data_IF_269376785841
#
_entry.id   IF_269376785841
#
_cell.length_a   1.000
_cell.length_b   1.000
_cell.length_c   1.000
_cell.angle_alpha   90.00
_cell.angle_beta   90.00
_cell.angle_gamma   90.00
#
_symmetry.space_group_name_H-M   'P 1'
#
loop_
_entity.id
_entity.type
_entity.pdbx_description
1 polymer ?
#
# COMPACT_ATOMS: atom_id res chain seq x y z
N UNK A 1 -9.42 10.29 16.27
CA UNK A 1 -10.81 9.75 15.64
C UNK A 1 -11.00 8.12 16.49
N UNK A 2 -12.17 7.59 16.42
CA UNK A 2 -12.98 6.08 17.43
C UNK A 2 -13.54 5.46 15.49
N UNK A 3 -13.05 4.13 15.89
CA UNK A 3 -13.68 3.35 14.97
C UNK A 3 -14.20 2.45 16.55
N UNK A 4 -15.29 1.32 15.56
CA UNK A 4 -16.24 0.57 16.09
C UNK A 4 -15.69 -0.71 15.81
N UNK A 5 -15.34 -1.82 16.07
CA UNK A 5 -15.14 -3.07 15.54
C UNK A 5 -16.06 -4.04 16.73
N UNK A 6 -16.69 -4.67 16.20
CA UNK A 6 -17.73 -5.30 16.88
C UNK A 6 -18.45 -4.72 18.19
N UNK A 7 -18.21 -5.23 19.24
CA UNK A 7 -18.51 -4.21 20.60
C UNK A 7 -17.01 -3.24 21.29
N UNK A 8 -16.46 -3.72 20.52
CA UNK A 8 -15.18 -2.81 21.74
C UNK A 8 -14.44 -1.12 20.46
N UNK A 9 -14.85 -0.17 21.14
CA UNK A 9 -14.23 1.16 20.35
C UNK A 9 -12.65 1.35 20.69
N UNK A 10 -11.46 1.94 19.54
CA UNK A 10 -11.11 1.80 19.20
C UNK A 10 -10.40 3.21 19.10
N UNK A 11 -9.27 3.65 19.78
CA UNK A 11 -8.94 5.07 19.53
C UNK A 11 -7.77 4.85 18.01
N UNK A 12 -8.09 5.99 17.17
CA UNK A 12 -7.31 5.08 15.69
C UNK A 12 -6.18 6.24 16.07
N UNK A 13 -4.98 6.00 16.04
CA UNK A 13 -3.38 6.47 16.52
C UNK A 13 -2.59 6.84 14.96
N UNK A 14 -1.62 7.44 14.74
CA UNK A 14 -0.88 7.98 13.83
C UNK A 14 0.29 6.78 14.75
N UNK A 15 1.14 6.22 13.91
CA UNK A 15 2.56 5.27 13.34
C UNK A 15 3.41 6.02 12.86
N UNK A 16 4.58 6.38 14.10
CA UNK A 16 5.98 6.67 13.41
C UNK A 16 6.22 5.81 12.25
N UNK A 17 7.53 6.62 12.11
CA UNK A 17 8.18 5.79 10.64
C UNK A 17 9.17 4.74 10.67
N UNK A 18 9.89 4.36 12.09
CA UNK A 18 10.24 3.55 12.55
C UNK A 18 9.43 2.27 12.83
N UNK A 19 8.83 2.40 13.33
CA UNK A 19 7.63 1.07 13.61
C UNK A 19 7.03 1.06 12.55
N UNK A 20 6.62 2.13 11.79
CA UNK A 20 6.26 1.77 10.30
C UNK A 20 6.49 0.68 9.54
N UNK A 21 7.84 0.97 9.58
CA UNK A 21 9.13 0.20 8.52
C UNK A 21 8.72 -1.18 9.29
N UNK A 22 9.12 -1.33 10.65
CA UNK A 22 9.37 -2.64 11.43
C UNK A 22 7.90 -3.35 10.95
N UNK A 23 6.67 -2.92 10.90
CA UNK A 23 5.41 -3.72 10.78
C UNK A 23 5.58 -4.12 9.48
N UNK A 24 5.94 -3.38 8.45
CA UNK A 24 5.55 -3.77 6.99
C UNK A 24 6.62 -4.63 6.58
N UNK A 25 7.56 -4.81 7.01
CA UNK A 25 8.89 -5.96 7.04
C UNK A 25 8.45 -7.22 7.40
N UNK A 26 7.46 -7.40 8.40
CA UNK A 26 7.02 -8.73 8.56
C UNK A 26 6.67 -9.78 7.63
N UNK A 27 6.77 -10.83 8.25
CA UNK A 27 6.69 -12.12 7.15
C UNK A 27 5.26 -11.79 6.34
N UNK A 28 4.06 -12.00 7.30
CA UNK A 28 2.91 -11.64 6.75
C UNK A 28 2.31 -10.53 5.63
N UNK A 29 3.04 -9.66 6.30
CA UNK A 29 2.74 -8.18 5.21
C UNK A 29 3.38 -8.02 4.28
N UNK A 30 5.17 -8.26 3.99
CA UNK A 30 6.05 -7.93 3.41
C UNK A 30 5.33 -8.59 1.84
N UNK A 31 4.71 -9.74 1.44
CA UNK A 31 4.46 -9.98 0.11
C UNK A 31 3.77 -8.89 -0.19
N UNK A 32 2.81 -8.55 0.22
CA UNK A 32 2.09 -7.20 -0.04
C UNK A 32 2.88 -5.95 -0.79
N UNK A 33 3.95 -6.10 -0.27
CA UNK A 33 4.45 -4.73 -0.40
C UNK A 33 5.48 -4.95 -1.95
N UNK A 34 5.75 -6.01 -2.69
CA UNK A 34 5.66 -6.24 -3.93
C UNK A 34 5.87 -7.75 -4.50
N UNK A 35 5.18 -7.45 -5.31
CA UNK A 35 4.68 -8.86 -6.00
C UNK A 35 4.68 -8.55 -7.32
N UNK A 36 4.52 -9.80 -7.94
CA UNK A 36 3.95 -10.17 -9.51
C UNK A 36 3.05 -10.09 -9.30
N UNK A 37 2.39 -9.62 -10.48
CA UNK A 37 1.19 -9.49 -10.91
C UNK A 37 0.69 -9.62 -12.43
N UNK A 38 1.66 -9.94 -12.97
CA UNK A 38 1.50 -10.00 -14.82
C UNK A 38 2.69 -10.84 -14.96
N UNK A 39 2.48 -11.90 -15.87
CA UNK A 39 3.66 -12.64 -16.66
C UNK A 39 3.09 -12.09 -18.15
N UNK A 40 4.56 -12.09 -19.39
CA UNK A 40 3.98 -12.51 -20.62
C UNK A 40 5.07 -12.55 -20.85
N UNK A 41 4.41 -14.16 -21.66
CA UNK A 41 5.49 -15.34 -22.86
C UNK A 41 5.30 -14.82 -24.42
N UNK A 42 6.33 -14.59 -25.10
CA UNK A 42 5.96 -14.63 -26.71
C UNK A 42 5.20 -15.64 -26.91
N UNK A 43 5.12 -16.83 -26.45
CA UNK A 43 4.60 -17.90 -26.85
C UNK A 43 3.22 -18.06 -26.40
N UNK A 44 3.09 -18.07 -24.64
CA UNK A 44 1.79 -18.03 -24.41
C UNK A 44 0.79 -16.94 -24.39
N UNK A 45 1.55 -15.42 -24.40
CA UNK A 45 0.70 -14.42 -24.28
C UNK A 45 1.03 -14.03 -23.03
N UNK A 46 -0.23 -13.57 -22.25
CA UNK A 46 -0.09 -12.63 -21.45
C UNK A 46 -1.34 -13.41 -19.93
N UNK A 47 -1.01 -13.67 -18.64
CA UNK A 47 -1.08 -14.18 -17.90
C UNK A 47 -1.28 -13.39 -16.29
N UNK A 48 -2.34 -13.20 -15.41
CA UNK A 48 -2.34 -12.66 -14.35
C UNK A 48 -2.18 -13.43 -13.52
N UNK A 49 -0.66 -12.83 -12.20
CA UNK A 49 -0.45 -13.85 -11.24
C UNK A 49 -1.04 -13.49 -10.08
N UNK A 50 -1.00 -14.62 -9.28
CA UNK A 50 -2.08 -14.27 -7.63
C UNK A 50 -3.51 -13.81 -7.72
N UNK A 51 -3.95 -13.18 -6.58
CA UNK A 51 -5.09 -13.04 -6.38
C UNK A 51 -5.91 -12.33 -7.52
N UNK A 52 -6.84 -12.41 -8.24
CA UNK A 52 -7.28 -11.35 -9.01
C UNK A 52 -8.57 -11.12 -8.93
N UNK A 53 -9.47 -10.07 -8.97
CA UNK A 53 -11.50 -9.56 -8.74
C UNK A 53 -11.17 -10.46 -9.96
N UNK A 54 -12.84 -10.52 -10.14
CA UNK A 54 -13.46 -11.25 -11.31
C UNK A 54 -13.28 -10.27 -12.84
N UNK A 55 -13.16 -8.65 -12.46
CA UNK A 55 -12.57 -8.25 -13.67
C UNK A 55 -11.30 -7.91 -14.11
N UNK A 56 -10.58 -9.06 -13.74
CA UNK A 56 -9.02 -9.54 -13.52
C UNK A 56 -8.07 -8.00 -13.28
N UNK A 57 -8.48 -7.81 -12.06
CA UNK A 57 -7.75 -6.43 -11.74
C UNK A 57 -6.90 -6.77 -10.52
N UNK A 58 -6.09 -6.12 -9.85
CA UNK A 58 -5.19 -6.66 -9.08
C UNK A 58 -5.90 -6.19 -7.54
N UNK A 59 -5.93 -7.36 -6.57
CA UNK A 59 -6.61 -7.40 -5.32
C UNK A 59 -5.58 -6.62 -4.24
N UNK A 60 -6.01 -5.48 -3.38
CA UNK A 60 -4.87 -5.13 -2.70
C UNK A 60 -5.71 -4.53 -1.22
N UNK A 61 -5.34 -5.97 -0.51
CA UNK A 61 -6.14 -6.60 0.54
C UNK A 61 -5.22 -5.61 1.68
N UNK A 62 -6.17 -5.18 2.80
CA UNK A 62 -5.79 -4.80 3.99
C UNK A 62 -4.99 -5.70 4.51
N UNK A 63 -4.28 -5.23 5.45
CA UNK A 63 -3.38 -6.09 6.69
C UNK A 63 -3.44 -5.31 8.42
N UNK A 64 -3.78 -6.71 9.04
CA UNK A 64 -3.90 -6.57 10.38
C UNK A 64 -2.49 -7.06 11.05
N UNK A 65 -1.50 -6.66 12.02
CA UNK A 65 -0.61 -7.18 12.57
C UNK A 65 -0.64 -6.88 14.08
N UNK A 66 -0.56 -7.36 14.97
CA UNK A 66 -0.34 -7.27 16.54
C UNK A 66 1.24 -7.23 16.87
N UNK A 67 1.84 -6.49 16.45
CA UNK A 67 3.11 -5.93 16.47
C UNK A 67 2.92 -5.34 17.73
N UNK A 68 4.11 -6.18 18.90
CA UNK A 68 4.82 -5.23 20.38
C UNK A 68 6.05 -5.22 19.89
N UNK A 69 6.46 -3.70 20.11
CA UNK A 69 7.52 -3.54 19.92
C UNK A 69 8.68 -4.04 21.10
N UNK A 70 9.91 -4.61 21.18
CA UNK A 70 10.61 -4.65 22.50
C UNK A 70 11.07 -3.64 22.38
N UNK A 71 10.98 -4.06 23.93
CA UNK A 71 11.11 -1.96 25.06
C UNK A 71 12.68 -2.05 23.93
N UNK A 72 13.63 -0.85 24.41
CA UNK A 72 15.06 -0.22 24.27
C UNK A 72 15.95 -0.54 22.32
N UNK A 73 15.03 -1.30 22.05
CA UNK A 73 15.60 -2.05 20.81
C UNK A 73 15.77 -0.86 19.73
N UNK A 74 16.91 -0.83 19.05
CA UNK A 74 16.76 -0.09 17.63
C UNK A 74 17.78 -1.40 16.65
N UNK A 75 17.68 -0.97 15.08
CA UNK A 75 16.34 -1.17 14.78
C UNK A 75 14.86 -1.90 15.74
N UNK A 76 13.77 -1.39 15.51
CA UNK A 76 13.27 -1.81 16.10
C UNK A 76 12.15 -2.79 15.84
N UNK A 77 11.97 -3.87 16.87
CA UNK A 77 11.64 -5.27 16.48
C UNK A 77 11.09 -6.11 17.38
N UNK A 78 10.16 -6.86 16.64
CA UNK A 78 8.95 -7.53 17.16
C UNK A 78 9.09 -8.79 18.68
N UNK A 79 8.43 -7.90 19.98
CA UNK A 79 8.74 -9.07 20.56
C UNK A 79 7.31 -10.49 20.64
N UNK A 80 7.50 -11.58 19.72
CA UNK A 80 7.05 -12.56 19.51
C UNK A 80 6.17 -13.28 20.36
N UNK A 81 6.44 -13.68 22.10
CA UNK A 81 5.84 -14.38 22.90
C UNK A 81 4.47 -12.71 23.08
N UNK A 82 4.88 -11.83 23.37
CA UNK A 82 3.68 -10.54 23.58
C UNK A 82 2.91 -10.54 22.35
N UNK A 83 3.23 -10.40 21.07
CA UNK A 83 2.90 -9.98 20.09
C UNK A 83 1.62 -10.83 20.05
N UNK A 84 2.37 -12.44 19.96
CA UNK A 84 0.93 -13.70 20.14
C UNK A 84 -0.22 -13.59 21.18
N UNK A 85 0.19 -13.04 22.78
CA UNK A 85 -0.70 -13.03 23.26
C UNK A 85 -1.47 -11.84 22.96
N UNK A 86 -1.11 -10.58 22.42
CA UNK A 86 -2.06 -9.70 22.41
C UNK A 86 -2.62 -10.14 20.83
N UNK A 87 -2.52 -10.59 20.04
CA UNK A 87 -3.92 -11.26 19.25
C UNK A 87 -5.02 -11.92 19.89
N UNK A 88 -4.64 -12.97 20.69
CA UNK A 88 -5.25 -13.80 21.35
C UNK A 88 -6.15 -13.15 21.92
N UNK A 89 -6.07 -12.02 22.84
CA UNK A 89 -7.03 -11.16 23.67
C UNK A 89 -7.47 -10.35 22.56
N UNK A 90 -7.02 -9.83 21.49
CA UNK A 90 -7.59 -8.70 21.02
C UNK A 90 -9.15 -9.30 20.45
N UNK A 91 -8.55 -11.10 19.68
CA UNK A 91 -9.62 -11.60 19.32
C UNK A 91 -10.85 -12.11 20.28
N UNK A 92 -10.43 -12.59 21.50
CA UNK A 92 -11.54 -12.72 22.71
C UNK A 92 -12.17 -11.29 22.49
N UNK A 93 -11.68 -10.45 23.20
CA UNK A 93 -12.08 -8.80 23.17
C UNK A 93 -13.17 -8.62 22.45
N UNK A 94 -12.98 -8.63 21.08
CA UNK A 94 -14.00 -7.87 19.75
C UNK A 94 -15.10 -9.30 19.71
N UNK A 95 -15.12 -10.20 20.83
CA UNK A 95 -15.49 -11.82 20.06
C UNK A 95 -15.58 -12.05 18.73
N UNK A 96 -14.50 -12.22 17.86
CA UNK A 96 -14.38 -12.74 16.99
C UNK A 96 -14.06 -14.63 17.25
N UNK A 97 -14.22 -15.55 16.48
CA UNK A 97 -13.29 -16.76 16.83
C UNK A 97 -12.51 -17.04 16.23
N UNK A 98 -11.94 -16.47 15.14
CA UNK A 98 -10.48 -16.52 14.63
C UNK A 98 -10.26 -15.09 13.80
N UNK A 99 -8.75 -15.41 13.74
CA UNK A 99 -8.09 -14.24 12.72
C UNK A 99 -9.03 -13.92 11.41
N UNK A 100 -9.86 -15.05 10.96
CA UNK A 100 -10.46 -14.39 9.57
C UNK A 100 -11.79 -13.53 9.72
N UNK A 101 -12.48 -13.79 10.85
CA UNK A 101 -13.27 -12.97 11.31
C UNK A 101 -12.91 -11.32 11.56
N UNK A 102 -11.57 -11.45 12.05
CA UNK A 102 -11.03 -10.24 12.60
C UNK A 102 -10.81 -9.60 11.11
N UNK A 103 -10.21 -10.36 10.27
CA UNK A 103 -9.77 -9.62 8.98
C UNK A 103 -11.33 -9.13 8.38
N UNK A 104 -12.32 -10.29 8.41
CA UNK A 104 -13.08 -9.33 7.48
C UNK A 104 -14.26 -8.44 8.15
N UNK A 105 -14.02 -8.41 9.49
CA UNK A 105 -14.50 -6.93 10.29
C UNK A 105 -13.63 -5.55 9.61
N UNK A 106 -12.24 -5.83 9.97
CA UNK A 106 -11.40 -4.57 9.00
C UNK A 106 -11.74 -4.57 7.68
N UNK A 107 -11.94 -5.46 6.57
CA UNK A 107 -12.53 -5.28 5.34
C UNK A 107 -13.76 -4.54 5.26
N UNK A 108 -14.59 -5.07 5.92
CA UNK A 108 -15.95 -4.29 6.17
C UNK A 108 -15.79 -3.04 6.42
N UNK A 109 -15.56 -2.25 7.52
CA UNK A 109 -14.96 -1.25 7.92
C UNK A 109 -14.31 -0.31 7.36
N UNK A 110 -12.86 -0.72 6.46
CA UNK A 110 -12.20 -0.35 5.38
C UNK A 110 -12.25 -0.16 3.88
N UNK A 111 -13.37 -1.10 3.70
CA UNK A 111 -13.77 -1.77 2.12
C UNK A 111 -12.54 -2.79 1.91
N UNK A 112 -12.18 -3.35 0.59
CA UNK A 112 -11.29 -4.07 -0.61
C UNK A 112 -10.78 -3.30 -1.63
N UNK A 113 -10.01 -2.73 -1.33
CA UNK A 113 -9.20 -1.97 -2.55
C UNK A 113 -8.99 -2.85 -3.50
N UNK A 114 -9.08 -2.55 -5.13
CA UNK A 114 -8.43 -3.15 -6.31
C UNK A 114 -8.15 -2.30 -7.39
N UNK A 115 -6.82 -2.29 -8.37
CA UNK A 115 -6.32 -1.68 -9.30
C UNK A 115 -6.74 -2.62 -10.16
N UNK A 116 -6.51 -2.00 -11.68
CA UNK A 116 -6.38 -2.39 -12.67
C UNK A 116 -5.16 -2.03 -13.62
N UNK A 117 -4.84 -3.46 -13.59
CA UNK A 117 -3.17 -3.61 -14.23
C UNK A 117 -3.02 -2.54 -15.74
N UNK A 118 -2.05 -1.71 -15.77
CA UNK A 118 -1.69 -0.73 -16.78
C UNK A 118 -0.90 -1.49 -17.39
N UNK A 119 -1.26 -2.86 -18.29
CA UNK A 119 -1.00 -3.54 -19.67
C UNK A 119 -0.89 -2.70 -20.67
N UNK A 120 -1.52 -1.97 -20.99
CA UNK A 120 -1.24 -1.12 -22.20
C UNK A 120 0.40 -0.23 -22.08
N UNK A 121 0.57 0.33 -21.09
CA UNK A 121 2.12 1.03 -21.05
C UNK A 121 3.30 -0.13 -21.14
N UNK A 122 2.90 -1.26 -21.01
CA UNK A 122 4.30 -2.06 -21.61
C UNK A 122 3.59 -2.80 -22.57
N UNK A 123 2.81 -2.47 -23.59
CA UNK A 123 2.31 -3.55 -24.47
C UNK A 123 3.60 -3.21 -25.45
N UNK A 124 3.91 -2.42 -26.43
CA UNK A 124 5.41 -2.80 -27.00
C UNK A 124 6.29 -3.38 -26.60
N UNK A 125 6.26 -4.10 -25.36
CA UNK A 125 7.50 -5.56 -24.82
C UNK A 125 6.83 -6.70 -25.71
N UNK A 126 5.25 -7.07 -25.93
CA UNK A 126 4.63 -8.07 -26.03
C UNK A 126 5.57 -8.94 -27.06
N UNK A 127 5.55 -8.37 -28.20
CA UNK A 127 6.57 -8.74 -29.62
C UNK A 127 7.85 -8.85 -29.26
N UNK A 128 8.21 -8.38 -28.55
CA UNK A 128 10.04 -7.92 -28.44
C UNK A 128 10.42 -8.71 -26.99
N UNK A 129 9.87 -9.53 -26.07
CA UNK A 129 10.72 -10.24 -25.35
C UNK A 129 9.63 -10.55 -24.40
N UNK A 130 10.12 -11.54 -23.48
CA UNK A 130 9.29 -12.24 -22.37
C UNK A 130 9.31 -11.11 -21.16
N UNK A 131 8.61 -11.03 -20.54
CA UNK A 131 8.77 -9.86 -19.17
C UNK A 131 7.55 -10.30 -17.91
N UNK A 132 7.92 -9.77 -17.10
CA UNK A 132 6.94 -9.61 -15.79
C UNK A 132 6.58 -8.27 -15.77
N UNK A 133 5.31 -8.37 -14.86
CA UNK A 133 4.96 -7.15 -14.21
C UNK A 133 4.81 -7.07 -12.74
N UNK A 134 5.59 -6.40 -11.85
CA UNK A 134 5.98 -6.40 -10.39
C UNK A 134 5.23 -4.98 -10.18
N UNK A 135 4.50 -4.93 -8.76
CA UNK A 135 3.94 -4.18 -8.28
C UNK A 135 4.18 -3.91 -6.60
N UNK A 136 4.54 -2.80 -6.85
CA UNK A 136 4.74 -2.21 -5.47
C UNK A 136 3.89 -1.64 -4.86
N UNK A 137 3.25 -1.75 -3.48
CA UNK A 137 2.27 -0.72 -2.76
C UNK A 137 2.88 -0.60 -1.71
N UNK A 138 2.72 1.03 -1.54
CA UNK A 138 2.77 1.94 -0.53
C UNK A 138 1.82 2.09 0.42
N UNK A 139 1.85 1.42 2.07
CA UNK A 139 0.91 1.19 2.82
C UNK A 139 1.09 2.42 3.59
N UNK A 140 -0.12 2.43 4.41
CA UNK A 140 -0.62 3.56 5.09
C UNK A 140 -0.46 3.02 6.39
N UNK A 141 -0.02 2.83 7.16
CA UNK A 141 0.08 2.54 9.18
C UNK A 141 -0.72 3.05 10.07
N UNK A 142 -1.95 2.47 10.44
CA UNK A 142 -2.61 3.14 11.92
C UNK A 142 -2.49 2.48 12.93
N UNK A 143 -2.52 2.97 14.36
CA UNK A 143 -2.99 1.81 15.28
C UNK A 143 -4.09 1.98 15.69
N UNK A 144 -4.35 1.01 16.34
CA UNK A 144 -6.01 1.02 16.92
C UNK A 144 -5.80 0.65 18.29
N UNK A 145 -5.77 1.42 18.80
CA UNK A 145 -5.51 1.73 20.46
C UNK A 145 -6.99 1.65 21.43
N UNK A 146 -6.66 0.31 22.12
CA UNK A 146 -8.18 0.66 23.48
C UNK A 146 -7.53 0.56 24.57
N UNK A 147 -7.06 1.31 25.18
CA UNK A 147 -6.50 1.46 26.61
C UNK A 147 -6.99 0.88 27.76
N UNK A 148 -8.53 1.36 28.20
CA UNK A 148 -9.19 0.57 28.92
C UNK A 148 -9.63 -1.02 28.77
N UNK A 149 -9.13 -1.41 27.97
CA UNK A 149 -8.74 -3.06 27.84
C UNK A 149 -7.38 -3.33 27.04
N UNK A 150 -6.49 -2.65 27.58
CA UNK A 150 -5.29 -2.85 26.67
C UNK A 150 -5.00 -3.41 25.92
N UNK A 151 -5.56 -3.39 24.64
CA UNK A 151 -5.98 -3.96 23.40
C UNK A 151 -4.76 -3.06 22.21
N UNK A 152 -4.39 -3.71 21.39
CA UNK A 152 -3.35 -3.36 20.64
C UNK A 152 -3.29 -3.89 18.93
N UNK A 153 -3.40 -2.90 17.98
CA UNK A 153 -3.24 -3.68 16.53
C UNK A 153 -3.33 -2.70 15.51
N UNK A 154 -2.39 -3.02 14.50
CA UNK A 154 -1.84 -2.15 13.43
C UNK A 154 -2.78 -2.84 11.96
N UNK A 155 -3.43 -1.75 11.64
CA UNK A 155 -4.55 -1.98 10.09
C UNK A 155 -3.00 -0.83 9.30
N UNK A 156 -3.05 -1.91 8.15
CA UNK A 156 -1.99 -1.76 7.19
C UNK A 156 -2.91 -1.59 5.68
N UNK A 157 -3.22 -0.34 5.29
CA UNK A 157 -3.99 -0.12 4.39
C UNK A 157 -3.09 0.49 3.00
N UNK A 158 -3.28 -0.48 1.99
CA UNK A 158 -3.10 0.15 0.78
C UNK A 158 -3.31 1.83 0.47
N UNK A 159 -2.11 2.07 -0.03
CA UNK A 159 -2.17 3.96 -0.44
C UNK A 159 -1.89 4.25 -1.28
N UNK A 160 -0.75 3.61 -1.74
CA UNK A 160 0.02 4.00 -3.22
C UNK A 160 0.46 2.46 -4.08
N UNK A 161 -0.01 2.29 -5.23
CA UNK A 161 0.09 1.33 -6.24
C UNK A 161 1.62 1.94 -7.20
N UNK A 162 2.43 1.46 -7.38
CA UNK A 162 3.21 1.70 -8.69
C UNK A 162 3.89 -0.05 -8.95
N UNK A 163 3.42 0.15 -10.30
CA UNK A 163 3.96 -0.69 -11.77
C UNK A 163 5.44 -0.75 -11.97
N UNK A 164 6.17 -2.01 -12.32
CA UNK A 164 7.24 -1.66 -13.14
C UNK A 164 7.12 -3.08 -13.93
N UNK A 165 7.66 -3.21 -15.11
CA UNK A 165 7.90 -4.11 -15.93
C UNK A 165 9.37 -4.65 -15.91
N UNK A 166 10.02 -5.96 -15.97
CA UNK A 166 11.04 -6.21 -15.81
C UNK A 166 11.52 -7.86 -17.05
N UNK A 167 12.11 -7.14 -17.82
CA UNK A 167 12.46 -8.13 -18.90
C UNK A 167 12.77 -10.05 -18.33
N UNK A 168 12.34 -10.78 -18.67
CA UNK A 168 12.66 -12.19 -17.88
C UNK A 168 13.48 -12.61 -19.39
N UNK A 169 13.25 -12.51 -20.44
CA UNK A 169 14.39 -13.68 -21.64
C UNK A 169 13.79 -11.96 -22.98
N UNK A 170 15.23 -11.90 -23.69
CA UNK A 170 15.37 -10.58 -24.51
C UNK A 170 15.01 -11.46 -25.87
N UNK A 171 14.56 -10.34 -26.48
CA UNK A 171 14.28 -10.75 -27.61
C UNK A 171 14.66 -10.08 -29.18
N UNK A 172 14.99 -10.57 -29.99
CA UNK A 172 16.02 -9.64 -31.20
C UNK A 172 15.42 -8.27 -31.48
N UNK A 173 13.84 -7.95 -31.17
CA UNK A 173 12.85 -6.97 -30.75
C UNK A 173 13.33 -5.77 -29.89
N UNK A 174 13.79 -6.43 -28.87
CA UNK A 174 13.64 -5.10 -27.52
C UNK A 174 14.66 -3.97 -27.90
N UNK A 175 15.91 -4.24 -28.99
CA UNK A 175 16.60 -2.85 -28.69
C UNK A 175 15.75 -2.21 -29.65
N UNK A 176 14.87 -2.01 -30.71
CA UNK A 176 14.33 -1.05 -31.88
C UNK A 176 12.98 -0.92 -30.83
N UNK A 177 12.38 -1.57 -29.99
CA UNK A 177 11.70 -1.06 -29.18
C UNK A 177 11.84 0.02 -27.85
N UNK A 178 13.18 -0.30 -27.52
CA UNK A 178 13.99 0.72 -26.34
C UNK A 178 14.27 1.77 -26.97
N UNK A 179 14.63 1.61 -28.81
CA UNK A 179 15.46 2.54 -29.66
C UNK A 179 13.82 3.83 -29.70
N UNK A 180 12.36 3.10 -29.85
CA UNK A 180 10.99 4.13 -30.32
C UNK A 180 10.65 4.55 -28.39
N UNK A 181 10.75 3.35 -27.66
CA UNK A 181 10.33 4.02 -26.60
C UNK A 181 11.47 3.78 -25.08
N UNK A 182 12.54 4.94 -25.26
CA UNK A 182 13.74 4.80 -24.34
C UNK A 182 13.43 4.68 -22.80
N UNK A 183 12.30 5.06 -22.38
CA UNK A 183 11.84 4.73 -20.86
C UNK A 183 10.99 4.01 -20.62
N UNK A 184 10.56 3.10 -21.23
CA UNK A 184 9.35 2.12 -21.40
C UNK A 184 10.14 0.99 -19.93
N UNK A 185 11.23 1.04 -19.92
CA UNK A 185 11.55 -0.02 -18.59
C UNK A 185 11.80 0.77 -17.75
N UNK A 186 11.95 1.88 -17.91
CA UNK A 186 12.11 3.01 -16.57
C UNK A 186 10.72 3.59 -16.19
N UNK A 187 9.52 2.97 -16.59
CA UNK A 187 8.46 3.79 -16.51
C UNK A 187 8.18 2.85 -15.41
N UNK A 188 7.15 3.78 -14.69
CA UNK A 188 6.68 3.43 -13.44
C UNK A 188 5.17 4.09 -12.86
N UNK A 189 4.39 3.39 -13.76
CA UNK A 189 3.03 3.87 -14.02
C UNK A 189 2.85 3.99 -11.64
N UNK A 190 2.41 4.94 -11.52
CA UNK A 190 1.71 5.10 -10.13
C UNK A 190 0.54 5.53 -10.11
N UNK A 191 -0.31 5.15 -9.17
CA UNK A 191 -1.48 5.83 -8.28
C UNK A 191 -1.88 5.64 -7.25
N UNK A 192 -2.74 6.51 -6.84
CA UNK A 192 -3.33 6.54 -5.68
C UNK A 192 -4.48 5.48 -5.51
N UNK A 193 -4.72 5.18 -4.33
CA UNK A 193 -5.70 4.10 -3.93
C UNK A 193 -6.37 5.08 -3.18
N UNK A 194 -7.95 5.08 -3.79
CA UNK A 194 -8.86 5.87 -3.29
C UNK A 194 -9.41 4.75 -1.89
N UNK A 195 -9.43 5.53 -1.04
CA UNK A 195 -10.38 4.94 0.59
C UNK A 195 -11.84 5.08 0.15
N UNK A 196 -12.34 3.62 0.08
CA UNK A 196 -13.85 3.33 -0.07
C UNK A 196 -15.05 3.47 1.25
N UNK A 197 -14.45 3.91 2.27
CA UNK A 197 -15.46 4.21 3.05
C UNK A 197 -14.54 5.20 4.18
N UNK A 198 -15.50 6.25 5.24
CA UNK A 198 -15.15 7.24 5.94
C UNK A 198 -14.31 7.27 6.93
N UNK A 199 -13.96 5.73 7.37
CA UNK A 199 -13.45 5.61 8.11
C UNK A 199 -11.84 5.05 7.38
N UNK A 200 -11.52 4.61 6.11
CA UNK A 200 -10.81 4.25 5.56
C UNK A 200 -10.14 5.31 4.89
N UNK A 201 -10.72 6.54 4.61
CA UNK A 201 -10.42 8.11 4.53
C UNK A 201 -9.52 8.93 5.78
N UNK A 202 -10.27 8.75 6.96
CA UNK A 202 -9.60 9.07 8.11
C UNK A 202 -8.46 8.87 8.69
N UNK A 203 -8.39 7.40 8.65
CA UNK A 203 -7.30 6.93 8.97
C UNK A 203 -6.10 6.92 7.44
N UNK A 204 -6.39 7.12 6.22
CA UNK A 204 -5.28 7.22 6.09
C UNK A 204 -5.02 8.95 5.89
N UNK A 205 -5.83 9.81 6.16
CA UNK A 205 -5.30 11.25 6.59
C UNK A 205 -4.63 11.30 8.27
N UNK A 206 -4.96 10.69 8.93
CA UNK A 206 -4.24 10.30 10.04
C UNK A 206 -2.64 9.48 9.75
N UNK A 207 -2.66 8.68 9.44
CA UNK A 207 -1.16 8.37 8.39
C UNK A 207 -0.42 9.45 7.76
N UNK A 208 -1.50 10.11 6.87
CA UNK A 208 -0.54 10.70 5.95
C UNK A 208 0.03 11.87 6.60
N UNK A 209 -0.57 12.53 7.57
CA UNK A 209 -0.54 13.80 8.30
C UNK A 209 0.97 13.56 9.42
N UNK A 210 0.85 12.61 9.77
CA UNK A 210 2.29 11.83 10.51
C UNK A 210 3.06 11.71 9.28
N UNK A 211 3.39 11.00 8.27
CA UNK A 211 4.39 11.37 7.15
C UNK A 211 4.83 12.64 6.89
N UNK A 212 4.01 13.28 6.96
CA UNK A 212 4.38 14.75 6.29
C UNK A 212 5.03 15.41 7.39
N UNK A 213 4.84 15.27 8.58
CA UNK A 213 5.40 15.82 9.73
C UNK A 213 6.59 15.98 9.88
N UNK A 214 6.61 13.92 9.53
CA UNK A 214 8.20 13.34 9.34
C UNK A 214 9.13 14.27 8.53
N UNK A 215 8.79 13.93 7.25
CA UNK A 215 9.22 14.55 6.14
C UNK A 215 10.02 15.92 6.35
N UNK A 216 8.90 16.63 7.15
CA UNK A 216 8.94 18.12 7.48
C UNK A 216 10.11 18.22 8.74
N UNK A 217 10.10 17.29 9.38
CA UNK A 217 11.25 17.27 10.45
C UNK A 217 12.79 16.93 9.26
N UNK A 218 12.48 16.09 9.25
CA UNK A 218 13.30 15.57 8.28
C UNK A 218 14.01 16.58 7.43
N UNK A 219 13.49 17.36 7.02
CA UNK A 219 13.39 18.57 5.75
C UNK A 219 14.48 19.99 6.80
N UNK A 220 14.27 20.05 7.89
CA UNK A 220 15.23 20.92 8.38
C UNK A 220 14.63 22.27 8.66
N UNK A 221 13.39 22.45 8.05
CA UNK A 221 13.44 23.91 6.78
C UNK A 221 14.02 23.99 5.64
N UNK A 222 13.95 22.95 5.21
CA UNK A 222 14.50 23.50 3.36
C UNK A 222 13.38 23.28 3.01
N UNK A 223 13.04 23.60 1.68
CA UNK A 223 11.90 22.89 0.55
C UNK A 223 12.82 21.62 0.01
N UNK A 224 11.67 20.69 -0.69
CA UNK A 224 12.32 19.64 -1.38
C UNK A 224 13.01 20.12 -2.39
N UNK A 225 12.80 20.57 -3.38
CA UNK A 225 13.81 21.45 -4.32
C UNK A 225 15.03 21.92 -3.76
N UNK A 226 15.53 22.10 -2.97
CA UNK A 226 16.80 22.60 -2.07
C UNK A 226 17.90 20.95 -2.27
N UNK A 227 17.32 19.81 -2.26
CA UNK A 227 17.78 18.71 -2.64
C UNK A 227 18.84 18.27 -3.27
N UNK A 228 19.34 17.56 -3.06
CA UNK A 228 20.42 16.89 -4.16
C UNK A 228 19.37 16.00 -5.35
N UNK A 229 19.15 16.29 -7.02
CA UNK A 229 18.63 15.46 -7.18
C UNK A 229 18.21 14.14 -7.47
N UNK A 230 19.01 13.24 -6.89
CA UNK A 230 18.68 11.82 -6.38
C UNK A 230 18.09 11.64 -4.89
N UNK A 231 18.14 12.72 -4.16
CA UNK A 231 17.65 12.57 -2.64
C UNK A 231 16.78 11.92 -2.48
N UNK A 232 16.32 10.98 -1.32
CA UNK A 232 14.72 9.71 -1.40
C UNK A 232 13.93 11.06 -1.16
N UNK A 233 14.21 11.42 -0.25
CA UNK A 233 13.20 12.38 -0.21
C UNK A 233 12.56 13.30 -0.63
N UNK A 234 13.36 13.65 -2.19
CA UNK A 234 12.35 14.38 -3.28
C UNK A 234 11.28 13.44 -3.68
N UNK A 235 11.51 12.09 -3.77
CA UNK A 235 10.84 11.41 -4.44
C UNK A 235 9.46 11.09 -3.32
N UNK A 236 10.03 11.12 -1.87
CA UNK A 236 9.05 11.08 -0.65
C UNK A 236 7.44 12.43 -0.96
N UNK A 237 8.36 13.35 -0.81
CA UNK A 237 7.66 14.30 -1.17
C UNK A 237 6.98 14.76 -2.04
N UNK A 238 6.99 14.55 -2.91
CA UNK A 238 6.08 14.09 -4.52
C UNK A 238 4.89 13.29 -4.39
N UNK A 239 5.43 11.81 -4.02
CA UNK A 239 4.21 10.71 -3.64
C UNK A 239 3.59 11.46 -2.13
N UNK A 240 3.93 11.78 -1.60
CA UNK A 240 3.13 12.43 0.16
C UNK A 240 2.27 13.50 -0.56
N UNK A 241 3.04 14.69 -1.59
CA UNK A 241 2.07 15.98 -2.12
C UNK A 241 0.11 15.28 -2.87
N UNK A 242 1.08 14.24 -4.07
CA UNK A 242 -0.08 13.97 -5.14
C UNK A 242 -1.03 12.97 -3.81
N UNK A 243 -0.65 11.90 -2.47
CA UNK A 243 -1.64 11.68 -2.17
C UNK A 243 -2.50 12.68 -0.91
N UNK A 244 -1.36 13.72 -0.78
CA UNK A 244 -2.10 15.02 0.56
C UNK A 244 -3.61 15.36 -1.23
N UNK A 245 -3.42 16.01 -1.95
CA UNK A 245 -4.05 16.34 -2.78
C UNK A 245 -4.99 15.44 -3.01
N UNK A 246 -5.05 14.43 -3.25
CA UNK A 246 -6.08 13.26 -3.49
C UNK A 246 -7.32 12.83 -2.20
N UNK A 247 -6.92 13.31 -1.14
CA UNK A 247 -7.26 12.97 0.26
C UNK A 247 -7.69 14.18 0.85
N UNK A 248 -7.24 15.74 0.32
CA UNK A 248 -8.18 16.27 1.02
C UNK A 248 -8.12 17.63 -0.36
N UNK A 249 -9.08 17.07 -0.94
CA UNK A 249 -9.65 17.67 -2.25
C UNK A 249 -9.53 19.27 -1.66
N UNK A 250 -8.84 20.54 -2.49
CA UNK A 250 -9.30 21.82 -1.81
C UNK A 250 -11.41 22.13 -2.47
N UNK A 251 -11.95 22.41 -1.45
CA UNK A 251 -13.29 22.75 -1.56
C UNK A 251 -14.03 22.75 -2.46
N UNK A 252 -14.51 22.14 -3.33
CA UNK A 252 -15.32 21.70 -4.67
C UNK A 252 -15.12 21.16 -5.63
N UNK A 253 -13.75 20.09 -5.64
CA UNK A 253 -13.62 18.82 -6.61
C UNK A 253 -13.87 18.05 -5.76
N UNK A 254 -14.81 17.35 -6.61
CA UNK A 254 -15.15 15.72 -6.03
C UNK A 254 -13.59 14.90 -6.79
N UNK A 255 -13.06 14.27 -6.54
CA UNK A 255 -12.06 13.36 -6.93
C UNK A 255 -12.53 12.46 -8.22
N UNK A 256 -12.39 12.86 -9.31
CA UNK A 256 -13.12 12.41 -10.52
C UNK A 256 -12.82 11.09 -10.46
N UNK A 257 -13.93 10.39 -9.65
CA UNK A 257 -14.00 8.61 -10.53
C UNK A 257 -13.87 8.71 -11.61
N UNK A 258 -12.68 8.18 -12.06
CA UNK A 258 -12.96 8.15 -14.02
C UNK A 258 -13.38 6.72 -13.61
N UNK A 259 -14.78 6.71 -14.08
CA UNK A 259 -15.51 5.62 -14.74
C UNK A 259 -15.14 4.74 -15.31
N UNK A 260 -14.65 3.63 -15.06
CA UNK A 260 -14.10 2.09 -15.62
C UNK A 260 -14.82 2.62 -16.99
N UNK A 261 -14.54 2.83 -17.78
CA UNK A 261 -16.01 2.73 -19.23
C UNK A 261 -16.01 1.41 -19.63
N UNK A 262 -17.12 1.00 -19.13
CA UNK A 262 -18.15 0.40 -19.70
C UNK A 262 -17.79 0.40 -21.36
N UNK A 263 -17.26 -1.01 -21.82
CA UNK A 263 -17.34 -0.63 -23.24
C UNK A 263 -17.60 -2.34 -23.23
N UNK A 264 -18.90 -2.70 -23.76
CA UNK A 264 -19.24 -3.86 -24.16
C UNK A 264 -18.60 -4.81 -25.23
#
# INVERSE_FOLDING_TARGET
>A
MKIKLNAVEFDVLAVPRALRTAIVQQPSIRPGTLREVYTHTRAEGGKIVGPASPQSEALLPNGVSFFIPKPGVTPVEIAEGPSRKMSERFVEAIGARDMREVQDAIYRLFGSSRRALPLKEFAALNGACDWRMLMGTDFAVVHLSASARNLSAYVVLPAQVGFIATVTEEGEGLAAVQAQHPNLLNSRPGFIIPPLSEPAQTARRIALEQRVRELANELDGRTPAELAPDDPRQSEAQRLSIEWAALFPRNGQQPAQRQSANVN
#
